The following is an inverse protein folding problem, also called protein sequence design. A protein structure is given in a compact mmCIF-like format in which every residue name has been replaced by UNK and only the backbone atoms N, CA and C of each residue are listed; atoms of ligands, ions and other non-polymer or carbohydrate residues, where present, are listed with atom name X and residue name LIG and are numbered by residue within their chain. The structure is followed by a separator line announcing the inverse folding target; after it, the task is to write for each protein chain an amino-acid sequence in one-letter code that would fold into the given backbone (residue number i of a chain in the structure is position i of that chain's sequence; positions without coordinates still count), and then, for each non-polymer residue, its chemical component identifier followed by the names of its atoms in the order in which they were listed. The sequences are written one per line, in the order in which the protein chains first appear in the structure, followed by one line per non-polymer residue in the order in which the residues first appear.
data_IF_132468136429
#
_entry.id   IF_132468136429
#
_cell.length_a   1.000
_cell.length_b   1.000
_cell.length_c   1.000
_cell.angle_alpha   90.00
_cell.angle_beta   90.00
_cell.angle_gamma   90.00
#
_symmetry.space_group_name_H-M   'P 1'
#
loop_
_entity.id
_entity.type
_entity.pdbx_description
1 polymer ?
#
# COMPACT_ATOMS: atom_id res chain seq x y z
N UNK A 1 -8.09 13.60 -8.10
CA UNK A 1 -6.97 12.60 -9.02
C UNK A 1 -8.14 11.52 -8.89
N UNK A 2 -7.92 10.49 -9.92
CA UNK A 2 -8.35 9.47 -10.34
C UNK A 2 -6.95 8.79 -10.11
N UNK A 3 -6.73 7.59 -9.66
CA UNK A 3 -5.84 6.91 -9.70
C UNK A 3 -6.12 5.75 -10.23
N UNK A 4 -6.84 5.66 -11.42
CA UNK A 4 -6.83 4.58 -12.51
C UNK A 4 -5.98 4.52 -13.12
N UNK A 5 -5.73 2.64 -13.06
CA UNK A 5 -4.33 2.39 -13.28
C UNK A 5 -3.28 1.52 -12.50
N UNK A 6 -3.51 1.80 -11.20
CA UNK A 6 -2.72 1.64 -9.63
C UNK A 6 -3.32 0.40 -9.17
N UNK A 7 -4.47 0.17 -9.46
CA UNK A 7 -5.16 -1.03 -8.67
C UNK A 7 -5.17 -1.12 -7.40
N UNK A 8 -5.83 -0.16 -6.96
CA UNK A 8 -5.52 0.33 -4.85
C UNK A 8 -6.59 -0.51 -4.79
N UNK A 9 -6.35 -1.04 -3.76
CA UNK A 9 -7.22 -2.30 -3.30
C UNK A 9 -7.67 -2.36 -1.52
N UNK A 10 -6.61 -1.88 -1.24
CA UNK A 10 -7.04 -1.63 0.14
C UNK A 10 -5.99 -0.26 0.74
N UNK A 11 -6.63 0.58 1.86
CA UNK A 11 -6.40 1.66 2.36
C UNK A 11 -6.27 2.20 4.12
N UNK A 12 -5.24 3.02 4.11
CA UNK A 12 -5.47 3.54 5.31
C UNK A 12 -5.23 4.93 5.60
N UNK A 13 -5.73 6.00 6.60
CA UNK A 13 -5.61 7.19 6.87
C UNK A 13 -4.91 7.63 7.89
N UNK A 14 -4.35 8.50 7.92
CA UNK A 14 -3.19 9.21 9.06
C UNK A 14 -3.36 10.16 8.69
N UNK A 15 -3.59 11.37 9.55
CA UNK A 15 -3.94 12.94 9.35
C UNK A 15 -4.36 13.38 7.93
N UNK A 16 -3.44 13.97 7.39
CA UNK A 16 -3.83 14.87 6.10
C UNK A 16 -3.40 13.78 4.74
N UNK A 17 -3.08 12.60 4.84
CA UNK A 17 -2.62 11.35 4.11
C UNK A 17 -3.34 10.26 3.98
N UNK A 18 -3.76 9.76 3.11
CA UNK A 18 -4.25 8.23 2.39
C UNK A 18 -3.12 7.31 2.84
N UNK A 19 -3.10 6.78 2.68
CA UNK A 19 -1.92 5.55 2.09
C UNK A 19 -3.06 3.62 1.14
N UNK A 20 -2.50 4.01 0.12
CA UNK A 20 -3.15 2.66 -0.74
C UNK A 20 -2.12 1.62 -0.94
N UNK A 21 -2.58 0.78 -0.40
CA UNK A 21 -2.41 -0.73 -1.08
C UNK A 21 -2.65 -1.10 -2.48
N UNK A 22 -1.75 -1.35 -3.43
CA UNK A 22 -2.33 -1.86 -4.33
C UNK A 22 -1.93 -2.75 -4.51
N UNK A 23 -3.62 -3.84 -5.89
CA UNK A 23 -3.07 -5.33 -6.63
C UNK A 23 -2.45 -5.25 -7.49
N UNK A 24 -0.95 -5.16 -7.09
CA UNK A 24 -0.01 -5.04 -8.03
C UNK A 24 0.65 -5.96 -7.89
N UNK A 25 1.74 -6.70 -8.85
CA UNK A 25 2.99 -7.59 -8.96
C UNK A 25 4.42 -7.26 -9.66
N UNK A 26 5.02 -6.59 -8.54
CA UNK A 26 5.03 -6.32 -7.30
C UNK A 26 3.80 -5.08 -6.93
N UNK A 27 3.23 -4.86 -5.46
CA UNK A 27 2.41 -4.42 -4.71
C UNK A 27 3.23 -3.27 -4.43
N UNK A 28 2.42 -2.13 -4.49
CA UNK A 28 3.27 -0.87 -3.69
C UNK A 28 2.50 -0.03 -2.87
N UNK A 29 2.75 0.69 -1.85
CA UNK A 29 1.76 1.60 -1.22
C UNK A 29 2.18 3.09 -1.11
N UNK A 30 0.80 3.92 -2.16
CA UNK A 30 1.06 4.92 -2.19
C UNK A 30 0.15 6.11 -1.91
N UNK A 31 1.07 7.22 -1.26
CA UNK A 31 0.60 7.97 -0.53
C UNK A 31 0.43 9.43 -1.10
N UNK A 32 -0.80 9.29 -0.62
CA UNK A 32 -1.70 10.92 -1.05
C UNK A 32 -2.38 11.38 -0.33
N UNK A 33 -1.95 12.78 -0.80
CA UNK A 33 -2.82 13.89 0.13
C UNK A 33 -3.29 14.28 0.22
N UNK A 34 -4.43 14.33 1.31
CA UNK A 34 -6.19 14.12 0.99
C UNK A 34 -6.48 16.07 1.25
N UNK A 35 -5.66 17.26 0.96
CA UNK A 35 -6.06 18.08 1.12
C UNK A 35 -5.80 18.73 -0.39
N UNK A 36 -4.98 18.48 -1.14
CA UNK A 36 -5.21 18.60 -2.60
C UNK A 36 -5.33 17.56 -3.19
N UNK A 37 -5.26 16.14 -3.18
CA UNK A 37 -5.72 14.79 -3.79
C UNK A 37 -4.72 14.78 -4.72
N UNK A 38 -3.21 14.84 -4.18
CA UNK A 38 -2.19 14.60 -5.51
C UNK A 38 -1.57 13.20 -4.61
N UNK A 39 -0.79 12.39 -5.61
CA UNK A 39 0.12 11.48 -4.87
C UNK A 39 1.55 12.11 -4.46
N UNK A 40 1.68 12.29 -3.18
CA UNK A 40 3.00 12.38 -2.68
C UNK A 40 4.24 11.56 -2.61
N UNK A 41 4.12 10.33 -2.58
CA UNK A 41 4.89 8.99 -2.91
C UNK A 41 4.71 8.34 -2.84
N UNK A 42 5.71 7.59 -3.16
CA UNK A 42 5.23 5.83 -3.43
C UNK A 42 6.37 5.09 -3.16
N UNK A 43 6.14 3.93 -2.05
CA UNK A 43 6.66 2.55 -1.54
C UNK A 43 6.44 1.60 -2.64
N UNK A 44 7.47 1.39 -3.20
CA UNK A 44 7.42 0.10 -4.21
C UNK A 44 7.88 -0.87 -3.54
N UNK A 45 7.33 -2.32 -3.25
CA UNK A 45 7.58 -3.73 -2.58
C UNK A 45 9.20 -4.14 -3.48
N UNK A 46 9.82 -4.41 -3.13
CA UNK A 46 10.67 -5.30 -4.00
C UNK A 46 10.11 -6.63 -3.76
N UNK A 47 10.21 -7.31 -4.74
CA UNK A 47 9.82 -9.14 -4.80
C UNK A 47 10.24 -9.40 -3.45
N UNK A 48 9.19 -9.78 -2.79
CA UNK A 48 9.42 -11.23 -1.69
C UNK A 48 9.75 -12.35 -1.86
N UNK A 49 9.25 -13.20 -3.46
CA UNK A 49 9.18 -14.36 -3.79
C UNK A 49 9.36 -14.20 -5.29
N UNK A 50 10.20 -15.49 -5.78
CA UNK A 50 10.22 -15.80 -7.46
C UNK A 50 9.28 -15.11 -8.08
N UNK A 51 7.97 -15.50 -7.56
CA UNK A 51 6.70 -15.48 -8.21
C UNK A 51 5.91 -14.02 -7.96
N UNK A 52 7.03 -13.18 -7.14
CA UNK A 52 6.44 -11.95 -7.31
C UNK A 52 4.31 -11.82 -7.00
N UNK A 53 3.81 -12.86 -6.55
CA UNK A 53 2.77 -12.53 -5.90
C UNK A 53 2.90 -11.65 -4.70
N UNK A 54 3.28 -10.22 -4.94
CA UNK A 54 2.84 -9.70 -3.23
C UNK A 54 2.04 -8.58 -3.35
N UNK A 55 0.63 -8.66 -3.84
CA UNK A 55 -0.50 -7.67 -4.48
C UNK A 55 -0.78 -7.41 -3.03
N UNK A 56 -1.29 -6.18 -2.62
CA UNK A 56 -1.55 -5.53 -1.02
C UNK A 56 -3.67 -5.81 -1.21
N UNK A 57 -3.72 -6.99 -0.08
CA UNK A 57 -5.09 -7.01 -0.11
C UNK A 57 -5.36 -6.54 1.29
N UNK A 58 -4.74 -6.30 2.41
CA UNK A 58 -5.15 -5.97 3.34
C UNK A 58 -4.70 -4.96 4.45
N UNK A 59 -5.15 -3.57 4.66
CA UNK A 59 -4.57 -2.59 5.54
C UNK A 59 -5.20 -2.34 7.25
N UNK A 60 -4.36 -1.97 7.96
CA UNK A 60 -4.61 -1.69 8.94
C UNK A 60 -3.87 -0.59 9.51
N UNK A 61 -4.02 0.43 10.75
CA UNK A 61 -3.22 1.67 10.73
C UNK A 61 -3.03 0.90 12.62
N UNK A 62 -2.11 1.18 13.15
CA UNK A 62 -1.52 1.32 14.11
C UNK A 62 -0.48 2.09 15.14
N UNK A 63 -0.57 2.99 15.74
CA UNK A 63 0.30 4.00 16.33
C UNK A 63 1.11 4.87 15.05
N UNK A 64 2.10 4.75 14.93
CA UNK A 64 2.97 5.41 14.17
C UNK A 64 3.22 4.44 12.55
N UNK A 65 2.26 3.93 12.96
CA UNK A 65 2.64 2.58 11.56
C UNK A 65 1.58 1.95 11.02
N UNK A 66 1.30 1.83 9.29
CA UNK A 66 0.45 1.26 8.64
C UNK A 66 1.18 -0.31 8.39
N UNK A 67 0.17 -1.40 8.34
CA UNK A 67 0.74 -2.50 8.27
C UNK A 67 -0.59 -3.27 6.93
N UNK A 68 0.13 -3.70 6.03
CA UNK A 68 -0.22 -4.01 4.71
C UNK A 68 -0.31 -5.49 4.54
N UNK A 69 -1.27 -6.59 4.62
CA UNK A 69 -1.00 -7.99 4.03
C UNK A 69 -1.01 -8.13 3.01
N UNK A 70 0.04 -9.06 2.53
CA UNK A 70 0.89 -9.23 0.85
C UNK A 70 -0.69 -10.67 0.62
N UNK A 71 -0.54 -11.34 -0.33
CA UNK A 71 -1.27 -12.35 -1.51
C UNK A 71 -0.16 -13.43 -1.46
N UNK A 72 0.70 -13.63 -0.60
CA UNK A 72 1.65 -14.80 -0.29
C UNK A 72 0.71 -16.02 0.48
N UNK A 73 1.50 -17.03 -0.17
CA UNK A 73 1.93 -17.97 0.74
C UNK A 73 2.82 -18.71 1.29
N UNK A 74 3.30 -18.60 2.37
CA UNK A 74 2.63 -18.15 4.00
C UNK A 74 2.31 -16.42 3.65
N UNK A 75 1.57 -15.80 4.37
CA UNK A 75 1.15 -14.51 3.74
C UNK A 75 1.99 -13.77 4.82
N UNK A 76 2.59 -13.03 4.30
CA UNK A 76 4.28 -11.92 4.67
C UNK A 76 2.87 -10.57 5.29
N UNK A 77 3.47 -9.89 6.26
CA UNK A 77 2.84 -8.48 6.92
C UNK A 77 4.14 -7.25 6.40
N UNK A 78 3.86 -6.28 5.57
CA UNK A 78 4.80 -5.04 5.05
C UNK A 78 4.19 -4.30 6.50
N UNK A 79 5.47 -3.58 7.28
CA UNK A 79 5.38 -2.63 7.83
C UNK A 79 5.86 -1.02 7.23
N UNK A 80 5.10 -0.18 7.25
CA UNK A 80 5.12 0.86 6.85
C UNK A 80 5.01 2.13 8.22
N UNK A 81 6.18 3.14 8.03
CA UNK A 81 5.90 3.92 9.02
C UNK A 81 5.17 5.09 8.10
N UNK A 82 4.41 6.19 8.53
CA UNK A 82 3.66 7.04 7.98
C UNK A 82 3.66 8.46 8.52
#
# INVERSE_FOLDING_TARGET
MVLSGLGVHTSVVSGKFAYFGTYTQPGQVVKVSLTDFIIVDRLFLEALDDDAEDALVSSVLSGAFAYFGTDTFPGIVVKVAI
#
